data_IF_028113523936
#
_entry.id   IF_028113523936
#
_cell.length_a   1.000
_cell.length_b   1.000
_cell.length_c   1.000
_cell.angle_alpha   90.00
_cell.angle_beta   90.00
_cell.angle_gamma   90.00
#
_symmetry.space_group_name_H-M   'P 1'
#
loop_
_entity.id
_entity.type
_entity.pdbx_description
1 polymer ?
#
# COMPACT_ATOMS: atom_id res chain seq x y z
N UNK A 1 9.61 -4.40 -5.10
CA UNK A 1 9.54 -3.65 -6.69
C UNK A 1 8.36 -2.56 -6.64
N UNK A 2 7.19 -2.94 -5.96
CA UNK A 2 6.50 -1.44 -5.92
C UNK A 2 7.14 -0.45 -5.33
N UNK A 3 8.33 -0.19 -4.61
CA UNK A 3 8.57 1.37 -4.03
C UNK A 3 9.73 1.76 -4.98
N UNK A 4 10.20 1.15 -5.60
CA UNK A 4 10.96 1.63 -6.81
C UNK A 4 9.79 2.99 -7.47
N UNK A 5 8.55 2.19 -7.89
CA UNK A 5 7.78 3.20 -8.86
C UNK A 5 7.61 4.73 -7.64
N UNK A 6 6.82 4.42 -6.37
CA UNK A 6 6.76 5.53 -5.51
C UNK A 6 7.92 6.19 -5.46
N UNK A 7 9.17 5.66 -5.55
CA UNK A 7 10.46 6.48 -4.80
C UNK A 7 10.99 7.33 -6.32
N UNK A 8 10.82 6.90 -7.19
CA UNK A 8 11.10 7.33 -8.63
C UNK A 8 10.13 8.60 -9.31
N UNK A 9 8.97 7.99 -9.71
CA UNK A 9 7.72 8.90 -10.20
C UNK A 9 6.87 9.53 -9.55
N UNK A 10 7.02 9.32 -7.80
CA UNK A 10 6.02 10.22 -6.94
C UNK A 10 4.88 9.63 -7.56
N UNK A 11 4.39 8.95 -8.05
CA UNK A 11 3.24 7.75 -8.40
C UNK A 11 2.80 7.31 -7.11
N UNK A 12 2.03 8.19 -6.44
CA UNK A 12 1.38 7.05 -5.30
C UNK A 12 0.31 5.96 -5.35
N UNK A 13 1.05 4.57 -4.98
CA UNK A 13 0.01 3.29 -4.36
C UNK A 13 -0.59 4.15 -3.13
N UNK A 14 -2.02 3.69 -2.63
CA UNK A 14 -3.04 4.10 -2.11
C UNK A 14 -2.13 4.67 -0.58
N UNK A 15 -0.97 3.76 -0.05
CA UNK A 15 -1.19 3.62 1.64
C UNK A 15 0.78 4.93 1.12
N UNK A 16 1.00 5.72 0.38
CA UNK A 16 2.18 6.29 0.12
C UNK A 16 1.85 7.69 1.17
N UNK A 17 0.71 8.12 1.73
CA UNK A 17 1.09 9.21 2.76
C UNK A 17 2.20 9.42 3.36
N UNK A 18 2.57 8.01 4.15
CA UNK A 18 3.74 8.08 5.01
C UNK A 18 5.04 7.20 4.30
N UNK A 19 4.88 6.57 3.13
CA UNK A 19 5.86 6.17 2.39
C UNK A 19 6.89 7.30 1.61
N UNK A 20 5.99 8.68 1.31
CA UNK A 20 6.43 9.69 0.81
C UNK A 20 7.02 10.45 1.92
N UNK A 21 7.16 10.56 2.90
CA UNK A 21 7.80 11.05 3.31
C UNK A 21 9.06 10.32 3.74
N UNK A 22 9.76 8.93 3.77
CA UNK A 22 10.58 9.34 3.89
C UNK A 22 11.75 8.76 2.42
N UNK A 23 10.94 8.03 1.59
CA UNK A 23 11.50 7.81 0.32
C UNK A 23 11.16 9.24 -0.84
N UNK A 24 11.00 9.68 -0.85
CA UNK A 24 10.63 11.30 -1.40
C UNK A 24 11.64 12.18 -0.31
N UNK A 25 12.19 11.93 0.58
CA UNK A 25 13.12 12.98 1.37
C UNK A 25 13.80 12.60 1.17
N UNK A 26 14.43 10.89 0.61
CA UNK A 26 15.61 10.69 0.17
C UNK A 26 16.16 10.98 -0.94
N UNK A 27 14.97 10.83 -1.71
CA UNK A 27 15.36 11.67 -3.36
C UNK A 27 15.40 12.93 -3.27
N UNK A 28 14.53 14.05 -2.69
CA UNK A 28 15.03 15.25 -2.51
C UNK A 28 16.13 15.60 -1.99
N UNK A 29 16.70 14.84 -1.31
CA UNK A 29 18.20 15.37 -0.05
C UNK A 29 19.11 14.28 -1.56
N UNK A 30 19.06 14.50 -2.55
CA UNK A 30 19.98 13.55 -3.41
C UNK A 30 20.44 11.75 -3.16
N UNK A 31 19.83 11.49 -2.27
CA UNK A 31 19.90 10.38 -1.90
C UNK A 31 18.63 9.15 -2.39
N UNK A 32 18.57 9.05 -3.57
CA UNK A 32 17.54 8.28 -4.23
C UNK A 32 18.25 7.22 -3.72
N UNK A 33 19.12 6.82 -4.89
CA UNK A 33 20.01 5.66 -4.79
C UNK A 33 20.22 4.52 -3.79
N UNK A 34 20.26 5.38 -2.27
CA UNK A 34 20.31 5.03 -1.03
C UNK A 34 19.22 4.38 -0.84
N UNK A 35 17.64 5.36 -0.84
CA UNK A 35 16.51 4.60 -0.64
C UNK A 35 16.45 3.34 -1.50
N UNK A 36 16.48 3.54 -2.64
CA UNK A 36 16.41 2.51 -3.21
C UNK A 36 17.29 0.96 -2.88
N UNK A 37 18.13 0.82 -2.20
CA UNK A 37 19.15 0.05 -1.98
C UNK A 37 18.60 -0.22 -0.41
N UNK A 38 17.37 0.49 0.87
CA UNK A 38 17.58 0.57 1.91
C UNK A 38 15.88 -0.64 1.76
N UNK A 39 15.06 0.20 0.77
CA UNK A 39 14.13 -0.86 0.54
C UNK A 39 14.15 -2.17 0.30
N UNK A 40 15.06 -2.40 -1.35
CA UNK A 40 15.35 -3.93 -1.59
C UNK A 40 16.00 -4.50 -0.15
N UNK A 41 16.47 -3.88 0.46
CA UNK A 41 17.21 -4.80 1.87
C UNK A 41 15.93 -5.30 2.49
N UNK A 42 15.09 -3.72 2.40
CA UNK A 42 13.70 -4.89 3.39
C UNK A 42 13.07 -5.23 3.22
N UNK A 43 12.82 -5.44 1.30
CA UNK A 43 11.95 -6.15 0.88
C UNK A 43 12.41 -7.74 1.16
N UNK A 44 13.59 -7.83 0.71
CA UNK A 44 14.47 -9.33 0.80
C UNK A 44 14.64 -9.72 2.04
N UNK A 45 14.61 -9.07 2.90
CA UNK A 45 14.57 -9.35 4.22
C UNK A 45 12.87 -10.03 4.90
N UNK A 46 12.13 -9.10 4.30
CA UNK A 46 11.05 -9.99 4.40
C UNK A 46 10.79 -11.02 4.10
N UNK A 47 10.67 -11.30 2.64
CA UNK A 47 10.78 -12.95 2.13
C UNK A 47 10.94 -13.60 2.97
N UNK A 48 12.74 -13.80 3.68
CA UNK A 48 13.27 -14.47 3.79
C UNK A 48 12.61 -14.97 5.47
N UNK A 49 12.20 -14.09 6.34
CA UNK A 49 11.60 -13.89 7.37
C UNK A 49 10.18 -14.50 7.19
N UNK A 50 9.20 -13.98 6.45
CA UNK A 50 8.13 -15.00 6.02
C UNK A 50 7.94 -16.05 5.32
N UNK A 51 8.81 -16.83 4.92
CA UNK A 51 9.49 -17.87 4.49
C UNK A 51 9.64 -19.07 5.53
N UNK A 52 10.65 -17.70 6.89
CA UNK A 52 10.89 -18.41 8.07
C UNK A 52 9.44 -18.65 9.17
N UNK A 53 8.33 -17.77 8.47
CA UNK A 53 7.35 -17.52 9.71
C UNK A 53 6.13 -18.41 8.92
N UNK A 54 6.34 -18.99 7.69
CA UNK A 54 5.23 -19.80 6.85
C UNK A 54 4.14 -20.22 7.44
N UNK A 55 5.11 -21.22 8.24
CA UNK A 55 4.39 -22.79 8.97
C UNK A 55 3.82 -21.86 10.60
N UNK A 56 4.32 -21.44 11.32
CA UNK A 56 4.07 -20.61 12.77
C UNK A 56 2.51 -20.11 12.62
N UNK A 57 2.86 -19.20 11.35
CA UNK A 57 1.45 -18.22 11.41
C UNK A 57 0.30 -19.26 10.63
N UNK A 58 0.85 -20.54 9.86
CA UNK A 58 -0.55 -21.71 9.53
C UNK A 58 -0.86 -21.98 11.21
N UNK A 59 -0.08 -22.69 12.11
CA UNK A 59 -0.90 -22.99 12.69
C UNK A 59 -1.60 -22.02 13.96
N UNK A 60 -1.13 -20.75 13.62
CA UNK A 60 -2.20 -19.64 14.46
C UNK A 60 -3.39 -19.50 13.56
N UNK A 61 -3.26 -19.28 12.76
CA UNK A 61 -4.49 -19.02 11.82
C UNK A 61 -5.49 -20.37 11.68
N UNK A 62 -4.88 -21.62 11.02
CA UNK A 62 -5.65 -22.32 11.17
C UNK A 62 -5.81 -23.62 11.79
N UNK A 63 -6.16 -24.63 12.43
CA UNK A 63 -6.40 -25.38 12.91
C UNK A 63 -4.48 -26.20 13.17
N UNK A 64 -4.37 -25.95 14.72
CA UNK A 64 -4.97 -26.31 15.64
C UNK A 64 -5.43 -25.24 16.43
N UNK A 65 -4.41 -24.24 16.31
CA UNK A 65 -5.26 -22.61 16.83
C UNK A 65 -6.75 -21.72 16.40
N UNK A 66 -6.85 -22.21 15.35
CA UNK A 66 -8.26 -21.42 14.53
C UNK A 66 -8.44 -19.94 14.92
N UNK A 67 -7.05 -19.27 15.20
CA UNK A 67 -7.41 -17.53 15.48
C UNK A 67 -7.98 -17.06 14.62
N UNK A 68 -7.96 -17.06 13.39
CA UNK A 68 -9.20 -16.69 12.11
C UNK A 68 -10.08 -16.97 12.56
N UNK A 69 -11.01 -17.81 13.10
CA UNK A 69 -12.26 -18.15 13.68
C UNK A 69 -12.45 -16.64 14.76
N UNK A 70 -11.98 -17.21 15.46
CA UNK A 70 -12.17 -15.87 16.62
C UNK A 70 -12.00 -14.18 15.89
N UNK A 71 -10.58 -14.21 15.02
CA UNK A 71 -10.96 -12.94 14.09
C UNK A 71 -11.89 -12.51 13.91
N UNK A 72 -12.30 -13.48 13.04
CA UNK A 72 -13.64 -13.25 11.75
C UNK A 72 -15.14 -13.15 12.92
N UNK A 73 -15.34 -13.71 14.46
CA UNK A 73 -16.27 -12.97 14.85
C UNK A 73 -16.24 -11.83 15.66
N UNK A 74 -14.88 -11.21 15.79
CA UNK A 74 -14.76 -9.61 16.29
C UNK A 74 -14.54 -8.82 14.96
N UNK A 75 -14.61 -8.99 13.86
CA UNK A 75 -14.37 -8.39 12.63
C UNK A 75 -14.43 -7.07 12.37
N UNK A 76 -15.92 -6.57 12.85
CA UNK A 76 -16.51 -5.74 12.61
C UNK A 76 -16.18 -4.76 13.20
N UNK A 77 -15.73 -5.20 14.83
CA UNK A 77 -15.69 -4.34 15.28
C UNK A 77 -13.59 -3.56 15.45
N UNK A 78 -13.19 -4.54 15.11
CA UNK A 78 -11.38 -4.24 14.68
C UNK A 78 -11.55 -2.98 13.90
N UNK A 79 -12.52 -3.45 12.50
CA UNK A 79 -12.49 -2.53 11.41
C UNK A 79 -12.89 -0.85 11.82
N UNK A 80 -14.06 -0.67 13.22
CA UNK A 80 -14.75 -0.05 13.40
C UNK A 80 -13.75 0.72 14.33
N UNK A 81 -12.43 0.18 15.15
CA UNK A 81 -12.06 0.86 16.19
C UNK A 81 -11.13 1.13 15.27
N UNK A 82 -10.29 0.23 14.16
CA UNK A 82 -9.04 1.14 13.24
C UNK A 82 -9.33 2.21 12.44
N UNK A 83 -11.16 2.47 12.37
CA UNK A 83 -11.50 3.72 11.63
C UNK A 83 -11.06 4.63 12.79
N UNK A 84 -12.08 4.81 13.83
CA UNK A 84 -11.46 5.53 14.95
C UNK A 84 -10.58 5.80 14.93
N UNK A 85 -9.40 4.83 15.14
CA UNK A 85 -7.83 5.27 15.67
C UNK A 85 -7.27 6.15 14.60
N UNK A 86 -7.70 5.54 12.98
CA UNK A 86 -7.17 6.44 11.80
C UNK A 86 -7.82 7.60 12.00
N UNK A 87 -9.11 7.95 11.99
CA UNK A 87 -9.79 9.58 12.43
C UNK A 87 -9.46 10.04 13.49
N UNK A 88 -8.83 10.07 15.07
CA UNK A 88 -8.69 10.75 16.05
C UNK A 88 -7.04 10.92 16.63
N UNK A 89 -6.03 10.11 15.21
CA UNK A 89 -4.81 10.28 15.20
C UNK A 89 -4.56 10.94 14.40
N UNK A 90 -5.50 11.93 13.39
CA UNK A 90 -5.47 12.82 12.35
C UNK A 90 -4.45 13.95 12.79
N UNK A 91 -3.06 14.56 12.76
CA UNK A 91 -3.06 15.30 13.12
C UNK A 91 -2.69 16.41 11.96
N UNK A 92 -3.64 17.20 11.71
CA UNK A 92 -3.98 18.01 10.84
C UNK A 92 -2.60 19.20 10.00
N UNK A 93 -2.32 18.96 8.90
CA UNK A 93 -1.44 20.14 8.73
C UNK A 93 -2.49 21.30 8.10
N UNK A 94 -3.64 21.70 8.31
CA UNK A 94 -4.30 22.30 7.96
C UNK A 94 -3.59 23.77 7.99
N UNK A 95 -2.95 24.47 6.40
CA UNK A 95 -2.76 25.53 6.34
C UNK A 95 -3.72 26.56 5.45
N UNK A 96 -5.04 25.89 5.62
CA UNK A 96 -6.17 26.36 4.67
C UNK A 96 -7.04 27.95 5.22
N UNK A 97 -6.91 27.40 6.92
CA UNK A 97 -7.96 27.96 7.40
C UNK A 97 -6.80 28.99 8.24
N UNK A 98 -5.24 29.36 8.42
CA UNK A 98 -4.62 30.39 8.93
C UNK A 98 -5.29 30.27 10.42
N UNK A 99 -5.49 29.42 10.86
CA UNK A 99 -5.62 29.53 12.37
C UNK A 99 -4.78 29.49 13.43
N UNK A 100 -4.61 30.26 14.19
CA UNK A 100 -3.11 30.21 15.23
C UNK A 100 -3.65 29.24 16.00
N UNK A 101 -5.06 28.97 16.26
CA UNK A 101 -4.91 28.11 17.75
C UNK A 101 -5.26 26.98 17.20
N UNK A 102 -4.19 26.09 18.19
CA UNK A 102 -3.74 24.33 18.01
C UNK A 102 -4.57 23.94 17.95
N UNK A 103 -5.65 23.78 18.66
CA UNK A 103 -6.74 23.06 19.46
C UNK A 103 -8.16 23.56 18.15
N UNK A 104 -8.17 24.47 17.86
CA UNK A 104 -8.81 24.41 16.29
C UNK A 104 -8.89 23.31 15.72
N UNK A 105 -7.03 23.82 14.75
CA UNK A 105 -6.91 22.93 14.26
C UNK A 105 -7.11 21.57 14.15
N UNK A 106 -6.62 20.87 15.17
CA UNK A 106 -6.59 19.42 15.48
C UNK A 106 -8.28 19.45 15.45
N UNK A 107 -9.14 19.69 15.83
CA UNK A 107 -10.78 19.92 15.74
C UNK A 107 -11.38 19.40 14.44
N UNK A 108 -10.95 20.76 13.67
CA UNK A 108 -10.60 21.14 12.22
C UNK A 108 -10.53 20.01 11.21
N UNK A 109 -9.36 19.71 11.44
CA UNK A 109 -8.90 17.79 11.02
C UNK A 109 -9.54 16.79 11.18
N UNK A 110 -10.13 16.65 12.47
CA UNK A 110 -10.59 15.59 12.81
C UNK A 110 -11.88 15.16 11.92
N UNK A 111 -12.50 16.64 11.95
CA UNK A 111 -13.81 16.39 11.31
C UNK A 111 -13.54 16.40 9.93
N UNK A 112 -12.69 17.22 9.12
CA UNK A 112 -12.62 16.66 7.58
C UNK A 112 -11.89 15.28 7.40
N UNK A 113 -10.94 14.90 8.34
CA UNK A 113 -11.25 13.37 8.41
C UNK A 113 -12.24 12.65 8.04
N UNK A 114 -13.16 12.83 8.98
CA UNK A 114 -14.36 12.26 9.35
C UNK A 114 -15.17 12.29 8.07
N UNK A 115 -15.45 13.36 7.99
CA UNK A 115 -16.02 13.80 6.12
C UNK A 115 -15.73 13.44 5.09
N UNK A 116 -14.22 12.97 5.04
CA UNK A 116 -13.59 12.60 4.13
C UNK A 116 -13.64 10.80 3.73
N UNK A 117 -13.46 10.52 5.11
CA UNK A 117 -14.01 8.80 5.35
C UNK A 117 -15.33 8.85 5.05
N UNK A 118 -16.46 9.34 6.07
CA UNK A 118 -17.91 9.04 5.38
C UNK A 118 -18.24 8.98 3.80
N UNK A 119 -17.54 10.01 3.28
CA UNK A 119 -18.30 10.67 1.93
C UNK A 119 -17.04 9.45 1.08
N UNK A 120 -16.17 8.99 1.34
CA UNK A 120 -15.52 7.87 0.47
C UNK A 120 -15.97 6.74 0.94
N UNK A 121 -16.84 6.25 2.12
CA UNK A 121 -17.21 4.98 2.58
C UNK A 121 -19.06 5.18 1.53
N UNK A 122 -19.60 6.49 1.62
CA UNK A 122 -20.93 6.31 1.07
C UNK A 122 -20.63 6.38 -0.78
N UNK A 123 -19.75 6.55 -0.83
CA UNK A 123 -19.08 5.80 -2.32
C UNK A 123 -18.61 5.19 -3.09
N UNK A 124 -18.13 3.69 -1.71
CA UNK A 124 -17.63 2.80 -1.34
C UNK A 124 -19.39 1.63 -1.75
N UNK A 125 -19.93 2.09 -0.78
CA UNK A 125 -21.30 1.44 -0.70
C UNK A 125 -22.53 1.86 -2.42
N UNK A 126 -22.73 2.61 -2.78
CA UNK A 126 -22.88 2.70 -4.38
C UNK A 126 -22.57 2.18 -5.08
N UNK A 127 -20.59 1.95 -5.23
CA UNK A 127 -20.12 1.15 -5.82
C UNK A 127 -20.68 -0.53 -6.10
N UNK A 128 -21.55 -0.81 -5.24
CA UNK A 128 -21.89 -1.97 -5.34
C UNK A 128 -23.08 -2.28 -6.12
N UNK A 129 -23.72 -1.15 -6.71
CA UNK A 129 -25.02 -1.22 -7.43
C UNK A 129 -24.61 -0.96 -8.18
N UNK A 130 -23.45 -0.45 -9.25
CA UNK A 130 -22.78 -0.24 -10.29
C UNK A 130 -21.81 -1.77 -10.87
N UNK A 131 -22.65 -1.71 -12.31
CA UNK A 131 -21.72 -2.71 -13.03
C UNK A 131 -20.48 -1.87 -14.04
N UNK A 132 -19.86 -2.47 -14.18
CA UNK A 132 -18.97 -1.74 -15.61
C UNK A 132 -18.17 -2.29 -16.33
N UNK A 133 -18.41 -2.40 -17.66
CA UNK A 133 -17.85 -3.62 -18.58
C UNK A 133 -16.57 -3.15 -19.24
N UNK A 134 -15.90 -4.06 -19.88
CA UNK A 134 -14.52 -4.24 -20.43
C UNK A 134 -14.87 -4.05 -22.23
N UNK A 135 -14.84 -2.58 -22.54
CA UNK A 135 -15.01 -2.81 -24.30
C UNK A 135 -14.33 -3.68 -24.76
N UNK A 136 -13.33 -4.28 -24.47
CA UNK A 136 -12.34 -5.08 -25.14
C UNK A 136 -12.65 -6.70 -24.05
N UNK A 137 -13.36 -6.89 -23.39
CA UNK A 137 -13.79 -8.65 -22.58
C UNK A 137 -13.13 -8.64 -21.91
N UNK A 138 -12.11 -7.60 -21.47
CA UNK A 138 -10.89 -8.01 -20.32
C UNK A 138 -11.96 -8.02 -18.97
N UNK A 139 -11.62 -8.40 -17.43
CA UNK A 139 -12.23 -8.21 -16.50
C UNK A 139 -12.31 -7.22 -16.16
N UNK A 140 -13.20 -6.67 -15.65
CA UNK A 140 -13.87 -5.34 -15.48
C UNK A 140 -14.08 -5.40 -13.85
N UNK A 141 -12.54 -5.18 -12.88
CA UNK A 141 -12.85 -4.63 -11.78
C UNK A 141 -13.31 -3.39 -11.29
N UNK A 142 -14.19 -3.30 -10.77
CA UNK A 142 -14.47 -1.66 -10.19
C UNK A 142 -13.67 -1.01 -9.36
N UNK A 143 -12.82 -1.85 -8.39
CA UNK A 143 -12.05 -1.10 -7.37
C UNK A 143 -10.61 -0.55 -8.49
N UNK A 144 -10.11 -0.85 -9.60
CA UNK A 144 -9.36 -0.21 -10.20
C UNK A 144 -9.41 1.10 -10.63
N UNK A 145 -10.68 1.46 -11.60
CA UNK A 145 -10.89 3.24 -11.44
C UNK A 145 -11.14 3.55 -9.96
N UNK A 146 -11.94 3.40 -9.17
CA UNK A 146 -12.07 3.76 -8.11
C UNK A 146 -10.76 4.11 -7.16
N UNK A 147 -10.09 2.95 -7.45
CA UNK A 147 -8.47 3.19 -5.99
C UNK A 147 -7.32 4.18 -7.04
N UNK A 148 -7.12 4.17 -8.58
CA UNK A 148 -6.43 4.63 -9.00
C UNK A 148 -7.19 6.48 -9.10
N UNK A 149 -8.35 6.29 -8.95
CA UNK A 149 -8.85 7.61 -8.86
C UNK A 149 -8.79 8.36 -7.35
N UNK A 150 -8.74 7.59 -6.15
CA UNK A 150 -8.80 8.27 -4.67
C UNK A 150 -7.56 8.43 -4.27
N UNK A 151 -6.35 7.71 -5.13
CA UNK A 151 -5.23 8.05 -4.49
C UNK A 151 -3.93 8.11 -5.36
N UNK A 152 -4.19 7.67 -7.00
CA UNK A 152 -3.07 8.40 -7.97
C UNK A 152 -3.45 9.20 -8.43
N UNK A 153 -4.26 9.55 -9.68
CA UNK A 153 -4.38 10.86 -10.03
C UNK A 153 -4.13 12.12 -9.35
N UNK A 154 -5.15 11.87 -8.55
CA UNK A 154 -5.10 13.17 -7.67
C UNK A 154 -3.75 13.70 -7.08
N UNK A 155 -2.33 13.04 -6.93
CA UNK A 155 -1.32 12.91 -6.55
C UNK A 155 -0.16 13.30 -7.96
N UNK A 156 -0.49 12.51 -8.88
CA UNK A 156 -0.21 12.63 -10.31
C UNK A 156 -0.81 14.55 -10.40
N UNK A 157 -2.08 15.14 -10.50
CA UNK A 157 -2.39 16.35 -10.44
C UNK A 157 -1.36 17.21 -9.76
N UNK A 158 -1.71 16.68 -8.19
CA UNK A 158 -0.65 17.79 -7.46
C UNK A 158 0.80 17.92 -7.80
N UNK A 159 1.53 16.52 -8.14
CA UNK A 159 2.92 16.89 -8.61
C UNK A 159 2.90 17.33 -9.93
N UNK A 160 2.15 17.53 -11.20
CA UNK A 160 1.87 18.17 -12.27
C UNK A 160 2.11 19.69 -12.11
N UNK A 161 1.20 20.47 -11.17
CA UNK A 161 0.99 21.65 -10.24
C UNK A 161 2.07 22.26 -9.75
N UNK A 162 2.59 21.47 -8.88
CA UNK A 162 3.77 21.84 -8.04
C UNK A 162 5.49 21.87 -8.95
N UNK A 163 5.21 21.35 -9.48
CA UNK A 163 6.83 21.44 -10.27
C UNK A 163 7.84 20.85 -9.99
N UNK A 164 7.77 19.76 -8.90
CA UNK A 164 8.65 19.65 -7.99
C UNK A 164 10.46 19.73 -8.52
N UNK A 165 11.24 20.24 -8.58
CA UNK A 165 12.84 19.99 -8.96
C UNK A 165 13.63 19.17 -8.29
N UNK A 166 13.97 17.59 -8.75
CA UNK A 166 14.50 16.59 -8.51
C UNK A 166 16.25 16.93 -8.22
N UNK A 167 16.86 17.50 -7.46
CA UNK A 167 18.19 17.79 -7.33
C UNK A 167 18.95 16.13 -8.09
N UNK A 168 20.71 16.71 -8.30
CA UNK A 168 21.47 15.39 -8.38
C UNK A 168 21.26 14.59 -7.68
N UNK A 169 21.53 13.36 -7.87
CA UNK A 169 21.83 12.14 -7.03
C UNK A 169 23.50 11.59 -6.40
N UNK A 170 23.38 11.27 -5.61
CA UNK A 170 24.48 10.27 -4.89
C UNK A 170 24.73 9.25 -5.07
N UNK A 171 25.68 8.65 -6.09
CA UNK A 171 25.32 7.29 -6.36
C UNK A 171 26.82 6.38 -5.78
N UNK A 172 26.48 6.05 -4.44
CA UNK A 172 27.41 5.63 -3.65
C UNK A 172 26.63 4.38 -2.82
N UNK A 173 27.59 3.49 -2.47
CA UNK A 173 26.70 2.32 -2.18
C UNK A 173 26.63 2.34 -0.55
N UNK A 174 25.62 2.52 -0.15
CA UNK A 174 25.10 2.70 0.98
C UNK A 174 25.38 2.07 2.00
N UNK A 175 26.26 2.66 3.21
CA UNK A 175 26.79 1.61 4.13
C UNK A 175 25.83 1.74 5.18
N UNK A 176 25.79 0.09 6.02
CA UNK A 176 24.49 -0.18 7.15
C UNK A 176 25.09 0.18 8.31
N UNK A 177 25.57 1.17 8.92
CA UNK A 177 25.95 1.26 10.45
C UNK A 177 25.51 0.25 10.86
N UNK A 178 23.69 0.45 11.21
CA UNK A 178 23.09 0.06 12.42
C UNK A 178 22.15 -1.31 11.76
N UNK A 179 23.08 -2.76 11.78
CA UNK A 179 22.77 -3.84 11.44
C UNK A 179 21.49 -3.97 12.21
N UNK A 180 21.82 -4.44 13.90
CA UNK A 180 20.93 -4.71 14.43
C UNK A 180 18.93 -3.91 14.33
N UNK A 181 19.29 -2.74 13.97
CA UNK A 181 18.01 -2.06 14.41
C UNK A 181 17.56 -2.23 13.04
N UNK A 182 18.94 -2.21 11.57
CA UNK A 182 18.05 -2.67 10.34
C UNK A 182 17.36 -4.17 10.36
N UNK A 183 17.92 -5.00 11.21
CA UNK A 183 17.04 -6.43 11.54
C UNK A 183 15.75 -6.48 12.36
N UNK A 184 15.80 -5.38 13.15
CA UNK A 184 14.49 -4.87 14.07
C UNK A 184 13.27 -4.29 12.94
N UNK A 185 13.73 -3.61 12.22
CA UNK A 185 12.89 -2.89 11.13
C UNK A 185 12.63 -4.29 10.23
N UNK A 186 13.18 -5.26 10.06
CA UNK A 186 12.62 -6.19 8.88
C UNK A 186 11.46 -6.81 9.78
N UNK A 187 12.12 -7.44 11.40
CA UNK A 187 11.01 -8.67 12.09
C UNK A 187 9.99 -7.70 12.28
N UNK A 188 9.92 -6.16 12.80
CA UNK A 188 8.60 -5.54 13.39
C UNK A 188 7.83 -5.25 11.65
N UNK A 189 8.48 -5.26 11.00
CA UNK A 189 7.33 -4.62 9.47
C UNK A 189 7.34 -5.83 8.81
N UNK A 190 7.86 -6.86 8.80
CA UNK A 190 7.43 -8.33 8.49
C UNK A 190 6.15 -8.19 9.05
N UNK A 191 5.89 -8.59 10.75
CA UNK A 191 5.18 -8.58 11.26
C UNK A 191 3.84 -7.98 11.36
N UNK A 192 4.03 -6.81 11.38
CA UNK A 192 2.91 -6.08 10.77
C UNK A 192 2.23 -6.20 9.00
N UNK A 193 2.80 -6.58 8.46
CA UNK A 193 2.53 -7.03 6.92
C UNK A 193 1.88 -8.12 6.99
N UNK A 194 2.15 -9.39 7.83
CA UNK A 194 1.32 -10.20 7.98
C UNK A 194 0.51 -9.86 8.62
N UNK A 195 0.00 -9.07 9.66
CA UNK A 195 -1.44 -8.67 10.37
C UNK A 195 -2.27 -8.14 9.38
N UNK A 196 -1.34 -6.89 8.54
CA UNK A 196 -1.81 -6.36 7.60
C UNK A 196 -2.80 -7.36 6.31
N UNK A 197 -1.95 -8.28 5.79
CA UNK A 197 -2.48 -9.74 5.05
C UNK A 197 -3.71 -10.08 5.49
N UNK A 198 -4.00 -10.51 6.77
CA UNK A 198 -5.12 -11.28 7.45
C UNK A 198 -6.50 -9.68 7.63
N UNK A 199 -6.16 -8.83 8.16
CA UNK A 199 -7.48 -7.90 8.43
C UNK A 199 -7.60 -7.00 6.90
N UNK A 200 -8.89 -7.09 6.56
CA UNK A 200 -9.00 -6.49 5.27
C UNK A 200 -9.47 -4.69 5.77
N UNK A 201 -8.78 -3.85 4.73
CA UNK A 201 -8.64 -2.54 5.22
C UNK A 201 -7.48 -1.88 5.58
N UNK A 202 -6.97 -2.76 6.15
CA UNK A 202 -5.61 -2.29 6.96
C UNK A 202 -4.68 -2.12 5.70
N UNK A 203 -3.70 -0.98 5.24
CA UNK A 203 -2.98 -0.85 4.67
C UNK A 203 -1.30 -1.02 5.11
N UNK A 204 -0.77 -0.89 3.97
CA UNK A 204 0.76 -1.20 4.88
C UNK A 204 1.46 0.23 5.18
N UNK A 205 0.68 1.14 4.97
CA UNK A 205 0.94 2.55 5.70
C UNK A 205 0.38 2.14 7.14
N UNK A 206 -1.18 2.03 7.76
CA UNK A 206 -1.16 1.41 9.03
C UNK A 206 -0.63 0.40 9.45
N UNK A 207 -0.03 -0.61 8.89
CA UNK A 207 0.70 -1.52 9.27
C UNK A 207 2.45 -0.75 9.54
N UNK A 208 3.10 -0.06 9.27
CA UNK A 208 4.22 0.45 8.91
C UNK A 208 4.26 1.53 10.44
N UNK A 209 3.19 2.25 10.57
CA UNK A 209 2.67 3.32 11.83
C UNK A 209 2.86 2.34 13.02
N UNK A 210 2.24 0.92 13.01
CA UNK A 210 2.05 0.24 14.08
C UNK A 210 3.74 -0.59 14.48
N UNK A 211 3.84 -0.97 13.45
CA UNK A 211 5.45 -1.55 13.69
C UNK A 211 6.65 -0.24 14.03
N UNK A 212 6.54 1.15 13.61
CA UNK A 212 7.12 2.15 14.12
C UNK A 212 6.70 2.89 15.66
N UNK A 213 5.59 2.57 15.95
CA UNK A 213 5.15 2.69 17.12
C UNK A 213 5.35 1.82 18.36
N UNK A 214 5.47 0.27 17.66
CA UNK A 214 6.19 -0.48 19.14
C UNK A 214 7.33 -0.83 19.13
N UNK A 215 8.29 -0.02 18.33
CA UNK A 215 9.78 -0.35 18.86
C UNK A 215 10.57 1.50 18.88
N UNK A 216 9.33 2.33 19.09
CA UNK A 216 9.58 3.47 19.19
C UNK A 216 10.86 4.47 18.11
N UNK A 217 10.66 4.30 16.82
CA UNK A 217 11.55 4.51 16.05
C UNK A 217 11.43 5.53 15.22
N UNK A 218 11.63 6.53 15.17
CA UNK A 218 11.35 8.13 14.25
C UNK A 218 12.35 8.11 12.74
N UNK A 219 13.55 6.96 12.84
CA UNK A 219 14.75 7.30 11.94
C UNK A 219 14.08 7.14 10.37
N UNK A 220 14.31 8.01 9.82
CA UNK A 220 13.39 7.96 8.33
C UNK A 220 13.66 6.84 7.51
N UNK A 221 15.31 6.42 7.54
CA UNK A 221 15.95 5.32 6.68
C UNK A 221 15.10 3.80 7.28
N UNK A 222 15.47 3.59 8.98
CA UNK A 222 14.58 2.51 9.67
C UNK A 222 12.93 2.51 9.00
N UNK A 223 12.35 3.47 8.97
CA UNK A 223 11.30 3.53 8.63
C UNK A 223 11.01 3.14 6.95
N UNK A 224 11.57 3.55 5.75
CA UNK A 224 11.78 2.85 4.56
C UNK A 224 11.90 1.44 4.75
N UNK A 225 12.74 0.93 5.46
CA UNK A 225 13.34 -0.46 5.79
C UNK A 225 11.85 -0.82 5.92
N UNK A 226 11.05 -0.64 7.21
CA UNK A 226 10.34 -1.30 7.65
C UNK A 226 8.77 -1.26 6.90
N UNK A 227 8.69 0.05 5.97
CA UNK A 227 7.66 -0.03 4.82
C UNK A 227 7.71 -1.21 3.99
N UNK A 228 9.01 -0.93 3.73
CA UNK A 228 9.32 -2.19 2.43
C UNK A 228 8.82 -3.71 2.53
N UNK A 229 9.33 -3.97 3.97
CA UNK A 229 8.92 -5.34 4.82
C UNK A 229 7.70 -5.74 5.30
N UNK A 230 6.60 -4.74 5.35
CA UNK A 230 5.39 -4.20 5.34
C UNK A 230 4.74 -5.13 4.37
N UNK A 231 5.09 -4.26 3.23
CA UNK A 231 4.29 -4.15 1.82
C UNK A 231 5.09 -5.79 1.45
N UNK A 232 5.93 -6.05 1.56
CA UNK A 232 6.64 -7.51 0.68
C UNK A 232 5.94 -8.54 1.37
N UNK A 233 5.85 -8.53 2.95
CA UNK A 233 5.26 -9.47 3.74
C UNK A 233 3.67 -9.56 3.67
N UNK A 234 3.55 -8.59 3.57
CA UNK A 234 1.77 -8.36 3.31
C UNK A 234 1.45 -9.10 1.76
N UNK A 235 2.71 -8.77 0.71
CA UNK A 235 1.69 -9.48 -0.64
C UNK A 235 2.50 -11.05 -0.59
N UNK A 236 3.58 -11.45 0.32
CA UNK A 236 3.33 -13.02 0.31
C UNK A 236 2.67 -14.04 1.17
N UNK A 237 1.98 -13.13 2.22
CA UNK A 237 1.46 -13.79 3.16
C UNK A 237 -0.72 -13.33 2.31
N UNK A 238 -0.60 -12.16 1.54
CA UNK A 238 -1.74 -12.07 1.10
C UNK A 238 -1.75 -13.85 -0.19
N UNK A 239 -0.68 -14.17 -0.51
CA UNK A 239 -1.28 -15.06 -1.41
C UNK A 239 -1.02 -16.73 0.04
N UNK A 240 0.23 -16.66 0.29
CA UNK A 240 -0.48 -17.66 1.78
C UNK A 240 -1.82 -17.78 2.03
N UNK A 241 -2.11 -16.68 2.55
CA UNK A 241 -4.02 -16.58 3.32
C UNK A 241 -4.82 -17.02 2.70
N UNK A 242 -4.34 -16.86 1.24
CA UNK A 242 -5.38 -17.54 0.12
C UNK A 242 -5.13 -18.85 0.24
N UNK A 243 -4.46 -19.49 0.38
CA UNK A 243 -4.51 -20.98 0.32
C UNK A 243 -4.86 -21.09 1.94
N UNK A 244 -5.24 -20.72 3.15
CA UNK A 244 -5.40 -20.33 4.28
C UNK A 244 -6.91 -20.56 4.41
N UNK A 245 -7.85 -19.59 4.19
CA UNK A 245 -8.86 -19.17 4.59
C UNK A 245 -9.95 -19.36 3.04
N UNK A 246 -9.01 -19.32 1.85
CA UNK A 246 -9.95 -19.05 0.56
C UNK A 246 -10.78 -17.92 0.81
N UNK A 247 -9.82 -16.81 1.01
CA UNK A 247 -10.32 -15.32 1.10
C UNK A 247 -9.57 -14.81 0.22
N UNK A 248 -9.71 -14.19 -1.22
CA UNK A 248 -8.43 -13.12 -1.41
C UNK A 248 -9.04 -11.48 -1.12
N UNK A 249 -7.33 -11.11 -0.79
CA UNK A 249 -7.28 -9.83 -0.21
C UNK A 249 -6.63 -8.93 -0.98
N UNK A 250 -6.27 -8.96 -2.14
CA UNK A 250 -5.75 -7.97 -3.19
C UNK A 250 -6.56 -8.50 -4.39
N UNK A 251 -6.10 -7.69 -5.48
CA UNK A 251 -6.17 -8.06 -6.91
C UNK A 251 -5.25 -8.96 -7.31
N UNK A 252 -4.31 -9.09 -6.69
CA UNK A 252 -3.35 -10.06 -7.80
C UNK A 252 -3.91 -11.16 -7.00
N UNK A 253 -4.10 -11.65 -5.52
CA UNK A 253 -4.82 -12.87 -5.08
C UNK A 253 -6.17 -13.28 -5.81
N UNK A 254 -6.91 -12.20 -6.13
CA UNK A 254 -8.37 -12.71 -6.94
C UNK A 254 -8.43 -12.93 -8.10
N UNK A 255 -6.97 -12.38 -9.05
CA UNK A 255 -6.88 -12.79 -10.23
C UNK A 255 -5.69 -14.29 -10.24
N UNK A 256 -5.13 -14.69 -9.20
CA UNK A 256 -4.69 -16.24 -9.02
C UNK A 256 -6.22 -16.98 -8.46
N UNK A 257 -6.64 -16.99 -7.64
CA UNK A 257 -7.86 -17.66 -7.27
C UNK A 257 -8.90 -17.86 -8.44
N UNK A 258 -8.97 -17.13 -9.34
CA UNK A 258 -9.91 -17.17 -10.71
C UNK A 258 -8.68 -17.77 -11.92
N UNK A 259 -7.72 -18.25 -11.70
CA UNK A 259 -7.16 -18.62 -12.84
C UNK A 259 -6.41 -19.93 -12.43
N UNK A 260 -6.51 -20.40 -11.32
CA UNK A 260 -6.40 -21.88 -10.34
C UNK A 260 -6.73 -22.26 -9.68
N UNK A 261 -7.20 -23.49 -9.96
CA UNK A 261 -8.12 -24.10 -8.72
C UNK A 261 -7.13 -24.21 -7.45
N UNK A 262 -7.47 -22.87 -6.08
CA UNK A 262 -7.39 -23.33 -5.23
C UNK A 262 -7.70 -23.51 -4.16
N UNK A 263 -6.70 -24.99 -3.43
CA UNK A 263 -6.91 -26.36 -2.56
C UNK A 263 -6.81 -25.46 -0.69
N UNK A 264 -7.90 -25.77 -0.50
CA UNK A 264 -7.09 -25.19 1.46
C UNK A 264 -6.48 -25.99 2.12
N UNK A 265 -5.14 -25.57 2.64
CA UNK A 265 -4.10 -26.15 2.84
C UNK A 265 -4.74 -26.38 4.57
N UNK A 266 -5.19 -27.81 4.34
CA UNK A 266 -5.62 -28.90 5.29
C UNK A 266 -4.52 -29.40 5.98
N UNK A 267 -3.40 -29.96 5.08
CA UNK A 267 -2.68 -31.02 5.55
C UNK A 267 -1.72 -30.02 6.90
N UNK A 268 -1.40 -30.25 7.85
CA UNK A 268 -0.66 -30.45 8.63
C UNK A 268 1.16 -29.62 7.97
N UNK A 269 1.23 -30.18 7.07
CA UNK A 269 3.09 -30.40 7.38
C UNK A 269 3.36 -30.03 6.02
N UNK A 270 1.92 -30.44 4.76
CA UNK A 270 2.53 -30.28 3.08
C UNK A 270 1.42 -29.09 3.02
N UNK A 271 2.40 -28.49 2.29
CA UNK A 271 1.40 -26.97 1.51
C UNK A 271 0.66 -27.50 0.02
N UNK A 272 -0.16 -26.98 -0.25
CA UNK A 272 -0.52 -27.22 -1.48
C UNK A 272 0.11 -27.11 -2.66
N UNK A 273 -0.13 -27.67 -3.55
CA UNK A 273 1.67 -28.17 -4.86
C UNK A 273 1.31 -26.56 -5.12
N UNK A 274 0.16 -25.80 -5.64
CA UNK A 274 0.09 -24.59 -6.24
C UNK A 274 0.39 -23.67 -5.47
N UNK A 275 1.11 -24.09 -3.89
CA UNK A 275 1.72 -22.82 -2.78
C UNK A 275 2.40 -22.77 -2.97
N UNK A 276 2.61 -24.46 -3.24
CA UNK A 276 4.56 -24.40 -3.11
C UNK A 276 5.13 -24.02 -4.26
N UNK A 277 4.67 -24.09 -5.48
CA UNK A 277 4.92 -23.25 -6.84
C UNK A 277 4.91 -21.50 -6.91
N UNK A 278 4.20 -21.17 -6.45
CA UNK A 278 3.81 -19.42 -5.87
C UNK A 278 5.02 -19.35 -4.88
N UNK A 279 5.72 -20.05 -3.47
CA UNK A 279 6.57 -19.53 -2.82
C UNK A 279 7.87 -20.17 -3.48
N UNK A 280 8.23 -20.68 -4.17
CA UNK A 280 9.23 -21.10 -5.05
C UNK A 280 9.31 -19.69 -5.96
N UNK A 281 8.03 -19.36 -6.86
CA UNK A 281 8.68 -18.26 -7.37
C UNK A 281 8.75 -17.09 -7.33
N UNK A 282 8.26 -16.91 -5.97
CA UNK A 282 8.75 -15.69 -4.84
C UNK A 282 9.85 -15.52 -4.65
N UNK A 283 10.76 -16.90 -4.15
CA UNK A 283 12.03 -16.83 -3.47
C UNK A 283 12.87 -15.93 -4.66
N UNK A 284 12.38 -17.19 -5.86
CA UNK A 284 13.37 -17.02 -6.77
C UNK A 284 13.57 -15.04 -7.10
N UNK A 285 11.93 -14.86 -7.23
CA UNK A 285 11.73 -13.36 -7.35
C UNK A 285 11.97 -12.70 -7.25
N UNK A 286 12.51 -12.77 -5.67
CA UNK A 286 12.98 -11.78 -4.40
C UNK A 286 14.45 -11.89 -5.11
N UNK A 287 15.13 -13.09 -4.94
CA UNK A 287 16.22 -13.10 -5.14
C UNK A 287 17.47 -12.16 -6.48
N UNK A 288 16.30 -12.45 -8.22
CA UNK A 288 16.54 -11.65 -9.16
C UNK A 288 16.34 -10.33 -8.97
N UNK A 289 15.18 -10.09 -8.06
CA UNK A 289 14.86 -8.29 -8.26
C UNK A 289 15.82 -7.74 -7.35
N UNK A 290 16.24 -8.26 -6.39
CA UNK A 290 16.63 -7.68 -5.34
C UNK A 290 18.38 -6.98 -6.10
N UNK A 291 18.55 -7.72 -6.80
CA UNK A 291 19.90 -7.68 -7.57
C UNK A 291 19.70 -6.59 -8.81
N UNK A 292 18.50 -6.80 -9.75
CA UNK A 292 17.85 -6.44 -10.89
C UNK A 292 17.66 -4.68 -10.06
N UNK A 293 17.03 -4.68 -8.83
CA UNK A 293 16.00 -3.22 -8.72
C UNK A 293 17.77 -2.44 -7.87
N UNK A 294 18.92 -2.89 -7.50
CA UNK A 294 19.93 -2.11 -6.92
C UNK A 294 20.51 -1.21 -8.54
N UNK A 295 20.69 -2.78 -9.70
CA UNK A 295 21.47 -2.02 -10.86
C UNK A 295 20.64 -1.23 -11.68
N UNK A 296 19.27 -1.35 -11.38
CA UNK A 296 18.26 -0.06 -12.11
C UNK A 296 18.55 1.03 -11.45
N UNK A 297 17.91 0.91 -9.80
CA UNK A 297 18.43 1.84 -9.33
C UNK A 297 19.55 2.86 -9.40
N UNK A 298 20.75 1.92 -9.55
CA UNK A 298 21.82 2.90 -9.69
C UNK A 298 21.82 3.85 -11.20
N UNK A 299 21.49 3.23 -12.19
CA UNK A 299 21.57 3.42 -13.85
C UNK A 299 20.01 4.58 -13.88
N UNK A 300 19.35 4.83 -12.79
CA UNK A 300 18.02 5.55 -12.90
C UNK A 300 18.49 7.05 -12.24
N UNK A 301 19.43 6.65 -11.13
CA UNK A 301 19.90 7.60 -10.49
C UNK A 301 20.90 8.60 -10.97
N UNK A 302 21.53 7.55 -11.77
CA UNK A 302 22.96 7.81 -12.69
C UNK A 302 22.34 9.62 -13.89
N UNK A 303 21.34 8.69 -14.42
CA UNK A 303 20.08 9.41 -15.61
C UNK A 303 19.18 10.24 -15.19
N UNK A 304 19.03 10.22 -14.10
CA UNK A 304 17.63 10.63 -13.32
C UNK A 304 17.10 12.45 -13.80
N UNK A 305 18.64 13.21 -13.80
CA UNK A 305 18.10 14.97 -14.17
C UNK A 305 18.24 14.85 -15.83
N UNK A 306 18.22 14.38 -16.53
CA UNK A 306 18.44 14.42 -17.90
C UNK A 306 16.51 14.32 -18.61
N UNK A 307 15.71 13.45 -17.15
CA UNK A 307 14.61 12.96 -17.53
C UNK A 307 13.10 14.33 -17.20
N UNK A 308 12.42 14.09 -18.37
CA UNK A 308 11.24 15.63 -18.09
C UNK A 308 10.41 15.20 -17.42
N UNK A 309 10.55 15.14 -16.13
CA UNK A 309 9.77 14.68 -15.06
C UNK A 309 8.17 14.98 -15.47
N UNK A 310 7.62 16.31 -15.86
CA UNK A 310 6.43 16.61 -16.14
C UNK A 310 5.99 16.09 -16.85
N UNK A 311 6.76 15.58 -18.89
CA UNK A 311 6.61 14.50 -19.34
C UNK A 311 6.39 12.97 -18.83
N UNK A 312 7.11 12.33 -17.86
CA UNK A 312 6.51 10.99 -17.57
C UNK A 312 5.05 11.30 -16.48
N UNK A 313 4.77 12.53 -15.73
CA UNK A 313 3.82 12.47 -15.08
C UNK A 313 2.58 12.79 -15.85
N UNK A 314 2.13 13.78 -17.23
CA UNK A 314 1.36 13.37 -18.57
C UNK A 314 1.17 12.51 -18.57
N UNK A 315 2.36 11.23 -19.20
CA UNK A 315 2.28 10.18 -19.58
C UNK A 315 1.44 8.88 -18.72
N UNK A 316 1.79 9.13 -17.56
CA UNK A 316 0.81 8.22 -16.36
C UNK A 316 -0.26 8.43 -16.06
N UNK A 317 -0.32 9.98 -16.31
CA UNK A 317 -2.22 9.98 -16.51
C UNK A 317 -2.81 9.95 -17.56
N UNK A 318 -2.06 9.81 -18.66
CA UNK A 318 -2.95 9.38 -20.02
C UNK A 318 -2.71 7.80 -19.82
N UNK A 319 -2.09 6.76 -19.59
CA UNK A 319 -1.67 5.47 -19.33
C UNK A 319 -2.65 5.20 -18.32
N UNK A 320 -2.68 5.77 -17.18
CA UNK A 320 -3.90 5.27 -16.61
C UNK A 320 -5.82 5.54 -17.25
N UNK A 321 -5.73 6.70 -17.48
CA UNK A 321 -6.94 6.99 -17.97
C UNK A 321 -7.22 5.81 -19.08
N UNK A 322 -6.30 5.67 -20.21
CA UNK A 322 -6.59 4.77 -21.27
C UNK A 322 -6.81 3.29 -20.54
N UNK A 323 -6.00 2.93 -19.55
CA UNK A 323 -6.31 1.55 -18.71
C UNK A 323 -7.69 1.57 -18.53
N UNK A 324 -7.90 2.68 -17.70
CA UNK A 324 -9.46 2.49 -17.05
C UNK A 324 -10.17 2.68 -17.94
N UNK A 325 -10.19 3.33 -19.33
CA UNK A 325 -11.08 2.84 -20.51
C UNK A 325 -11.06 1.54 -20.66
N UNK A 326 -9.76 0.49 -20.88
CA UNK A 326 -9.63 -0.39 -21.65
C UNK A 326 -10.28 -1.39 -20.67
N UNK A 327 -10.22 -1.47 -19.08
CA UNK A 327 -10.29 -1.92 -18.47
C UNK A 327 -12.51 -2.14 -18.10
N UNK A 328 -12.70 -1.04 -18.05
CA UNK A 328 -13.95 -0.59 -17.19
C UNK A 328 -14.83 0.11 -18.29
N UNK A 329 -14.83 0.77 -19.60
CA UNK A 329 -15.56 1.76 -20.12
C UNK A 329 -15.48 3.03 -20.03
N UNK A 330 -16.98 3.44 -20.24
CA UNK A 330 -17.35 5.28 -20.13
C UNK A 330 -17.69 5.12 -18.94
N UNK A 331 -18.51 4.17 -17.94
CA UNK A 331 -18.91 3.69 -16.81
C UNK A 331 -17.51 3.75 -15.55
N UNK A 332 -16.78 3.06 -15.58
CA UNK A 332 -15.26 3.37 -15.05
C UNK A 332 -14.68 4.59 -15.43
N UNK A 333 -15.09 4.88 -16.41
CA UNK A 333 -13.98 6.78 -16.45
C UNK A 333 -15.21 7.59 -15.65
N UNK A 334 -16.01 7.59 -15.63
CA UNK A 334 -16.97 8.33 -14.50
C UNK A 334 -16.95 8.19 -13.35
N UNK A 335 -16.51 6.94 -12.81
CA UNK A 335 -16.20 6.60 -11.34
C UNK A 335 -14.65 7.09 -10.92
N UNK A 336 -13.93 6.91 -12.23
CA UNK A 336 -12.51 7.15 -12.00
C UNK A 336 -12.14 8.38 -11.69
N UNK A 337 -13.20 10.00 -12.69
CA UNK A 337 -13.32 11.22 -12.32
C UNK A 337 -14.13 11.81 -10.89
N UNK A 338 -14.95 10.52 -10.45
CA UNK A 338 -15.57 11.20 -8.82
C UNK A 338 -14.55 10.57 -8.00
N UNK A 339 -13.88 9.71 -8.00
CA UNK A 339 -12.68 8.84 -7.48
C UNK A 339 -11.79 10.04 -7.46
N UNK A 340 -11.22 10.75 -8.42
CA UNK A 340 -10.53 11.40 -8.43
C UNK A 340 -10.63 12.98 -7.48
N UNK A 341 -12.20 13.64 -8.01
CA UNK A 341 -12.53 14.44 -7.11
C UNK A 341 -12.30 14.45 -5.83
N UNK A 342 -12.74 13.14 -5.12
CA UNK A 342 -12.50 12.50 -3.36
C UNK A 342 -11.25 12.48 -3.08
N UNK A 343 -10.32 12.13 -4.25
CA UNK A 343 -9.19 12.01 -3.76
C UNK A 343 -8.38 13.24 -3.40
N UNK A 344 -8.70 14.19 -4.29
CA UNK A 344 -7.94 15.35 -3.90
C UNK A 344 -8.41 16.26 -2.82
N UNK A 345 -9.86 15.81 -2.32
CA UNK A 345 -10.15 16.72 -0.99
C UNK A 345 -9.43 16.77 -0.18
N UNK A 346 -8.72 15.65 0.82
CA UNK A 346 -7.66 15.58 1.25
C UNK A 346 -6.64 15.97 1.05
N UNK A 347 -5.58 16.13 -0.02
CA UNK A 347 -4.42 16.30 -0.96
C UNK A 347 -5.01 18.21 -0.30
N UNK A 348 -6.02 19.10 -0.56
CA UNK A 348 -6.24 20.15 -0.79
C UNK A 348 -6.29 20.43 0.58
N UNK A 349 -6.82 20.11 1.64
CA UNK A 349 -6.93 20.43 2.97
C UNK A 349 -5.90 19.30 3.65
N UNK A 350 -4.87 18.83 3.56
CA UNK A 350 -4.36 18.56 4.40
C UNK A 350 -3.95 17.74 5.74
N UNK A 351 -5.23 17.00 4.96
CA UNK A 351 -5.35 16.12 6.05
C UNK A 351 -5.46 14.48 5.46
N UNK A 352 -4.77 13.08 6.20
CA UNK A 352 -4.16 11.86 5.25
C UNK A 352 -5.28 11.36 4.48
N UNK A 353 -4.65 11.06 3.23
CA UNK A 353 -5.52 10.51 2.26
C UNK A 353 -6.02 8.74 2.68
N UNK A 354 -4.97 8.01 3.65
CA UNK A 354 -5.80 7.17 4.14
C UNK A 354 -7.13 7.13 4.95
N UNK A 355 -7.73 8.49 4.73
CA UNK A 355 -9.17 8.35 5.20
C UNK A 355 -10.46 7.84 3.67
N UNK A 356 -9.67 8.17 2.61
CA UNK A 356 -10.10 7.24 1.80
C UNK A 356 -10.53 6.03 1.31
N UNK A 357 -9.28 5.36 2.39
CA UNK A 357 -10.40 3.97 2.79
C UNK A 357 -11.71 3.72 2.93
N UNK A 358 -11.92 4.58 3.79
CA UNK A 358 -13.69 4.55 4.15
C UNK A 358 -14.43 3.66 2.63
N UNK A 359 -13.74 3.67 1.81
CA UNK A 359 -14.47 3.00 0.59
C UNK A 359 -14.85 1.51 0.65
N UNK A 360 -13.65 1.56 1.10
CA UNK A 360 -13.60 -0.22 1.33
C UNK A 360 -14.27 -0.54 2.63
N UNK A 361 -13.56 0.54 3.65
CA UNK A 361 -14.10 0.07 5.39
C UNK A 361 -15.66 0.02 5.85
N UNK A 362 -16.01 0.95 5.48
CA UNK A 362 -17.62 1.35 5.54
C UNK A 362 -18.79 0.19 5.19
N UNK A 363 -18.07 -0.48 3.58
CA UNK A 363 -18.88 -1.15 2.88
C UNK A 363 -18.50 -2.38 3.65
N UNK A 364 -17.44 -2.57 3.75
CA UNK A 364 -17.38 -4.23 4.62
C UNK A 364 -17.58 -4.29 6.04
N UNK A 365 -17.77 -3.29 6.82
CA UNK A 365 -18.46 -3.09 8.54
C UNK A 365 -19.76 -3.33 7.95
N UNK A 366 -20.72 -2.77 7.39
CA UNK A 366 -21.61 -2.89 6.91
C UNK A 366 -22.08 -4.23 6.56
N UNK A 367 -21.43 -5.23 6.02
CA UNK A 367 -21.40 -6.78 5.31
C UNK A 367 -21.26 -7.46 6.49
N UNK A 368 -20.60 -7.54 7.51
CA UNK A 368 -20.10 -8.17 8.46
C UNK A 368 -21.00 -7.88 10.06
N UNK A 369 -21.09 -7.14 9.93
CA UNK A 369 -22.52 -6.48 11.23
C UNK A 369 -23.54 -7.35 10.45
#
# INVERSE_FOLDING_TARGET
>A
MFTFGSTVIGAPEEDTALSLLPAHSLLLKGRGYEGVYLSALGSFGAVILSLLLLYPIRFALIEPISLYSILRRIMPWVLIAISIIMITTEKAKIDLFNVKNTKIKSILGLLMAAFVFILSGVFGIILNKINVCSPIGLPAPILFPTLAGLFGMPTLIHSYITKPKIPEQIVEKPVIREKAKTLISIITGSLAGILVSIIPGITSATGTVIAMTARGETDKKQTLITLSAVNTACAFFVTAVLFMILRPRSGAAIAVNELIMVNKWNNLFIPPLNLLFLTMAMLISATISFNVTIFLGKKFAEKFTEIPYQKIIKGTMSFLTILVILFTGVEGLLIFIIATFIGLIPVNWGVRRSHCMGVLLIPIILALL
#
